data_IF_493195149532
#
_entry.id   IF_493195149532
#
_cell.length_a   1.000
_cell.length_b   1.000
_cell.length_c   1.000
_cell.angle_alpha   90.00
_cell.angle_beta   90.00
_cell.angle_gamma   90.00
#
_symmetry.space_group_name_H-M   'P 1'
#
loop_
_entity.id
_entity.type
_entity.pdbx_description
1 polymer ?
#
# COMPACT_ATOMS: atom_id res chain seq x y z
N UNK A 1 40.05 -2.16 42.40
CA UNK A 1 40.08 -3.05 41.04
C UNK A 1 38.49 -2.79 40.10
N UNK A 2 37.40 -2.95 41.14
CA UNK A 2 36.19 -3.11 40.63
C UNK A 2 35.39 -2.19 39.89
N UNK A 3 36.12 -0.76 40.25
CA UNK A 3 35.59 0.65 39.00
C UNK A 3 36.62 0.68 37.95
N UNK A 4 37.37 -0.04 37.87
CA UNK A 4 38.26 -0.01 36.57
C UNK A 4 37.97 -0.72 35.62
N UNK A 5 37.09 -1.90 35.91
CA UNK A 5 36.26 -3.25 34.94
C UNK A 5 35.48 -2.49 34.60
N UNK A 6 34.49 -1.98 35.10
CA UNK A 6 33.03 -0.97 35.07
C UNK A 6 33.26 -0.03 34.31
N UNK A 7 34.65 0.97 34.08
CA UNK A 7 34.52 1.98 33.28
C UNK A 7 35.05 0.98 31.95
N UNK A 8 36.02 0.15 31.69
CA UNK A 8 36.79 -0.56 30.84
C UNK A 8 35.25 -1.20 29.65
N UNK A 9 34.40 -1.82 30.61
CA UNK A 9 33.69 -2.29 30.09
C UNK A 9 32.12 -1.20 29.61
N UNK A 10 32.12 0.12 29.87
CA UNK A 10 31.12 1.05 29.74
C UNK A 10 32.06 2.17 28.34
N UNK A 11 33.24 2.01 28.04
CA UNK A 11 34.14 2.49 27.15
C UNK A 11 33.89 1.24 25.76
N UNK A 12 34.13 -0.25 26.14
CA UNK A 12 33.63 -1.07 25.24
C UNK A 12 32.52 -1.07 24.37
N UNK A 13 31.36 -0.64 25.63
CA UNK A 13 29.79 -0.61 25.11
C UNK A 13 29.77 0.57 23.98
N UNK A 14 30.18 2.13 24.80
CA UNK A 14 30.18 3.07 24.05
C UNK A 14 31.29 3.18 22.47
N UNK A 15 32.02 2.44 21.92
CA UNK A 15 33.15 1.78 21.21
C UNK A 15 31.92 0.84 20.23
N UNK A 16 31.47 0.39 21.16
CA UNK A 16 30.91 -0.79 20.11
C UNK A 16 29.25 0.21 19.03
N UNK A 17 28.41 0.63 19.96
CA UNK A 17 27.36 1.47 19.72
C UNK A 17 27.89 2.64 18.74
N UNK A 18 28.92 3.68 19.30
CA UNK A 18 29.82 4.59 18.07
C UNK A 18 29.70 4.08 16.54
N UNK A 19 30.44 2.53 17.31
CA UNK A 19 31.24 2.12 15.94
C UNK A 19 29.58 1.58 14.70
N UNK A 20 28.76 1.29 15.23
CA UNK A 20 27.45 0.70 14.85
C UNK A 20 26.63 1.91 14.12
N UNK A 21 26.69 3.29 14.56
CA UNK A 21 26.07 4.57 14.21
C UNK A 21 27.09 5.17 13.26
N UNK A 22 28.11 5.22 13.33
CA UNK A 22 29.02 5.58 11.78
C UNK A 22 29.09 4.27 10.74
N UNK A 23 28.76 3.27 11.09
CA UNK A 23 28.65 2.42 9.86
C UNK A 23 27.04 2.92 9.10
N UNK A 24 26.15 2.84 9.85
CA UNK A 24 25.03 3.28 9.18
C UNK A 24 25.32 4.40 8.59
N UNK A 25 25.35 5.81 9.19
CA UNK A 25 25.50 7.23 8.83
C UNK A 25 26.29 7.02 7.59
N UNK A 26 27.98 6.17 7.18
CA UNK A 26 27.95 5.54 5.93
C UNK A 26 27.40 5.35 5.07
N UNK A 27 27.08 4.33 5.47
CA UNK A 27 25.85 3.66 4.02
C UNK A 27 24.92 4.21 3.51
N UNK A 28 24.25 5.51 4.65
CA UNK A 28 23.40 6.53 4.37
C UNK A 28 23.84 7.08 3.45
N UNK A 29 25.00 7.79 3.32
CA UNK A 29 25.81 9.12 3.00
C UNK A 29 25.89 8.13 1.50
N UNK A 30 26.88 7.03 1.37
CA UNK A 30 27.16 6.34 -0.12
C UNK A 30 26.22 5.87 -0.71
N UNK A 31 25.10 5.60 -0.16
CA UNK A 31 23.47 5.44 -1.23
C UNK A 31 22.87 6.89 -1.17
N UNK A 32 23.26 7.62 -0.89
CA UNK A 32 22.85 8.86 -1.02
C UNK A 32 23.65 9.65 -2.20
N UNK A 33 24.74 9.41 -2.26
CA UNK A 33 25.36 10.01 -3.36
C UNK A 33 25.20 8.71 -4.78
N UNK A 34 24.81 7.65 -4.45
CA UNK A 34 24.49 6.60 -5.47
C UNK A 34 23.22 7.15 -6.42
N UNK A 35 22.50 7.79 -5.13
CA UNK A 35 21.07 7.44 -5.39
C UNK A 35 20.41 8.95 -6.64
N UNK A 36 21.79 10.16 -6.31
CA UNK A 36 21.63 11.75 -6.77
C UNK A 36 21.60 11.30 -8.23
N UNK A 37 22.25 10.76 -8.69
CA UNK A 37 22.23 10.43 -10.20
C UNK A 37 21.24 9.67 -11.32
N UNK A 38 20.40 9.02 -9.76
CA UNK A 38 18.88 8.45 -10.45
C UNK A 38 18.13 9.44 -10.34
N UNK A 39 17.85 10.29 -9.14
CA UNK A 39 17.09 11.45 -8.81
C UNK A 39 17.40 12.38 -10.35
N UNK A 40 18.12 12.84 -10.77
CA UNK A 40 18.14 13.96 -12.12
C UNK A 40 17.83 12.98 -13.05
N UNK A 41 17.80 11.47 -13.70
CA UNK A 41 17.03 11.30 -14.54
C UNK A 41 15.53 11.35 -13.84
N UNK A 42 15.22 10.63 -13.28
CA UNK A 42 13.69 10.82 -12.64
C UNK A 42 12.89 12.00 -12.79
N UNK A 43 13.69 12.79 -12.55
CA UNK A 43 13.08 14.44 -12.61
C UNK A 43 13.25 15.35 -14.06
N UNK A 44 13.99 14.51 -15.17
CA UNK A 44 14.15 14.63 -16.51
C UNK A 44 14.14 13.87 -17.07
N UNK A 45 13.45 12.30 -17.17
CA UNK A 45 14.00 11.68 -18.03
C UNK A 45 14.20 11.62 -19.66
N UNK A 46 13.53 12.88 -20.03
CA UNK A 46 13.44 12.94 -21.62
C UNK A 46 15.12 14.00 -21.68
N UNK A 47 15.72 14.48 -20.99
CA UNK A 47 16.93 15.33 -21.52
C UNK A 47 17.87 14.48 -20.87
N UNK A 48 17.81 13.47 -19.83
CA UNK A 48 18.74 12.74 -19.14
C UNK A 48 20.19 12.25 -20.69
N UNK A 49 20.74 12.22 -21.16
CA UNK A 49 22.02 11.36 -21.87
C UNK A 49 22.28 10.03 -21.70
N UNK A 50 22.02 8.92 -22.50
CA UNK A 50 22.30 7.78 -22.15
C UNK A 50 23.28 7.08 -21.22
N UNK A 51 24.42 7.77 -21.27
CA UNK A 51 25.65 7.83 -20.20
C UNK A 51 25.35 8.04 -18.97
N UNK A 52 24.22 9.15 -18.78
CA UNK A 52 24.05 9.23 -17.66
C UNK A 52 23.05 8.04 -16.51
N UNK A 53 22.18 7.29 -17.39
CA UNK A 53 21.61 6.37 -17.21
C UNK A 53 22.49 5.31 -16.93
N UNK A 54 24.03 4.80 -17.55
CA UNK A 54 24.45 3.73 -17.58
C UNK A 54 25.64 4.16 -16.27
N UNK A 55 25.68 5.25 -15.71
CA UNK A 55 26.15 5.95 -14.62
C UNK A 55 25.36 5.62 -13.43
N UNK A 56 24.49 6.22 -13.63
CA UNK A 56 23.45 5.75 -12.65
C UNK A 56 23.09 4.19 -12.65
N UNK A 57 22.71 3.76 -13.27
CA UNK A 57 23.34 1.94 -12.65
C UNK A 57 23.97 1.53 -12.15
N UNK A 58 25.16 1.78 -12.36
CA UNK A 58 27.30 1.15 -12.21
C UNK A 58 26.95 1.69 -10.89
N UNK A 59 26.54 2.95 -10.58
CA UNK A 59 26.80 3.88 -8.82
C UNK A 59 25.38 2.60 -7.95
N UNK A 60 24.20 2.42 -8.32
CA UNK A 60 23.37 1.67 -7.53
C UNK A 60 23.67 0.41 -7.39
N UNK A 61 24.18 -0.08 -8.46
CA UNK A 61 24.80 -1.85 -8.48
C UNK A 61 26.02 -1.50 -7.92
N UNK A 62 27.12 -1.09 -7.58
CA UNK A 62 27.85 -1.07 -7.18
C UNK A 62 27.69 -0.67 -5.63
N UNK A 63 26.98 -0.20 -4.93
CA UNK A 63 26.15 0.03 -3.73
C UNK A 63 25.67 -1.45 -3.59
N UNK A 64 24.76 -1.66 -3.92
CA UNK A 64 23.77 -2.97 -3.66
C UNK A 64 24.93 -4.29 -3.49
N UNK A 65 25.60 -3.91 -4.22
CA UNK A 65 26.84 -5.52 -4.10
C UNK A 65 27.54 -5.32 -2.50
N UNK A 66 27.83 -3.84 -2.80
CA UNK A 66 28.93 -3.44 -1.43
C UNK A 66 28.00 -3.62 0.11
N UNK A 67 26.88 -3.73 -0.05
CA UNK A 67 25.83 -3.64 1.23
C UNK A 67 24.50 -4.39 1.35
N UNK A 68 24.62 -5.49 0.46
CA UNK A 68 23.93 -6.07 0.33
C UNK A 68 22.78 -6.95 1.59
N UNK A 69 23.32 -6.71 2.42
CA UNK A 69 22.25 -7.05 3.89
C UNK A 69 21.45 -6.00 4.13
N UNK A 70 21.86 -4.72 3.87
CA UNK A 70 21.31 -3.19 4.21
C UNK A 70 20.39 -3.61 3.36
N UNK A 71 18.92 -2.52 3.51
CA UNK A 71 17.85 -2.27 2.89
C UNK A 71 17.85 -1.27 2.06
N UNK A 72 18.60 -0.38 2.05
CA UNK A 72 18.63 0.30 1.04
C UNK A 72 19.29 -0.31 -0.12
N UNK A 73 19.35 -1.74 -0.05
CA UNK A 73 20.22 -2.18 -1.25
C UNK A 73 19.09 -2.83 -2.04
N UNK A 74 18.02 -3.31 -1.40
CA UNK A 74 16.72 -3.86 -2.16
C UNK A 74 15.94 -2.53 -2.91
N UNK A 75 15.92 -1.30 -2.06
CA UNK A 75 15.66 -0.23 -2.73
C UNK A 75 16.50 0.63 -3.69
N UNK A 76 17.62 0.16 -3.85
CA UNK A 76 19.04 0.31 -4.92
C UNK A 76 18.49 -0.35 -6.26
N UNK A 77 17.70 -1.45 -6.10
CA UNK A 77 18.08 -2.41 -7.43
C UNK A 77 16.35 -2.05 -7.91
N UNK A 78 15.31 -1.68 -6.44
CA UNK A 78 14.12 -1.49 -7.57
C UNK A 78 14.60 0.49 -8.39
N UNK A 79 14.88 0.90 -7.38
CA UNK A 79 15.62 2.21 -8.64
C UNK A 79 15.98 2.07 -9.92
N UNK A 80 17.25 1.01 -10.00
CA UNK A 80 18.08 0.45 -11.26
C UNK A 80 16.60 -0.14 -12.33
N UNK A 81 15.75 -0.89 -11.97
CA UNK A 81 14.63 -1.58 -12.88
C UNK A 81 13.62 -0.25 -13.01
N UNK A 82 13.54 0.87 -12.17
CA UNK A 82 12.36 1.75 -12.32
C UNK A 82 13.35 2.90 -13.55
N UNK A 83 14.36 3.39 -13.09
CA UNK A 83 15.31 3.96 -14.28
C UNK A 83 15.12 3.26 -15.56
N UNK A 84 15.68 1.99 -15.75
CA UNK A 84 15.34 1.12 -17.23
C UNK A 84 13.45 1.40 -17.67
N UNK A 85 12.59 1.53 -16.75
CA UNK A 85 10.97 1.50 -17.24
C UNK A 85 11.09 3.10 -17.58
N UNK A 86 11.32 4.10 -16.84
CA UNK A 86 11.62 5.75 -17.55
C UNK A 86 11.79 5.94 -18.75
N UNK A 87 13.01 5.02 -18.93
CA UNK A 87 13.91 5.34 -19.82
C UNK A 87 13.39 4.35 -21.14
N UNK A 88 12.43 3.70 -21.06
CA UNK A 88 11.63 2.27 -21.89
C UNK A 88 12.70 1.28 -22.04
N UNK A 89 13.11 1.29 -21.29
CA UNK A 89 14.12 0.04 -21.37
C UNK A 89 13.47 -1.50 -21.35
N UNK A 90 11.86 -1.29 -21.41
CA UNK A 90 11.10 -2.25 -20.85
C UNK A 90 11.67 -3.49 -20.64
N UNK A 91 12.36 -3.95 -20.87
CA UNK A 91 12.94 -5.72 -20.94
C UNK A 91 13.97 -5.45 -20.09
N UNK A 92 14.99 -4.66 -19.78
CA UNK A 92 16.00 -4.55 -18.87
C UNK A 92 15.44 -4.34 -17.68
N UNK A 93 14.35 -3.46 -17.52
CA UNK A 93 13.90 -3.21 -16.25
C UNK A 93 12.99 -4.65 -15.70
N UNK A 94 12.23 -5.24 -16.58
CA UNK A 94 11.52 -6.82 -16.03
C UNK A 94 12.50 -7.41 -15.83
N UNK A 95 14.17 -7.59 -16.72
CA UNK A 95 14.95 -8.69 -15.87
C UNK A 95 15.54 -8.29 -14.66
N UNK A 96 15.95 -7.18 -14.55
CA UNK A 96 16.15 -6.39 -13.10
C UNK A 96 14.75 -6.96 -12.36
N UNK A 97 14.23 -6.76 -12.46
CA UNK A 97 12.90 -7.28 -11.65
C UNK A 97 12.16 -8.72 -11.03
N UNK A 98 12.99 -9.62 -12.20
CA UNK A 98 13.07 -10.68 -12.19
C UNK A 98 14.52 -10.93 -10.82
N UNK A 99 15.40 -10.28 -11.59
CA UNK A 99 16.39 -10.91 -10.36
C UNK A 99 16.17 -10.30 -8.73
N UNK A 100 15.29 -9.63 -8.66
CA UNK A 100 15.14 -9.05 -7.11
C UNK A 100 13.89 -10.04 -6.83
N UNK A 101 13.11 -11.06 -7.50
CA UNK A 101 12.12 -11.59 -7.15
C UNK A 101 12.86 -12.71 -6.87
N UNK A 102 13.84 -13.41 -7.52
CA UNK A 102 14.75 -14.53 -7.22
C UNK A 102 15.70 -14.46 -6.10
N UNK A 103 16.12 -13.22 -5.57
CA UNK A 103 17.33 -13.04 -5.01
C UNK A 103 16.47 -12.62 -3.41
N UNK A 104 14.91 -11.92 -3.35
CA UNK A 104 14.12 -12.04 -2.17
C UNK A 104 13.10 -12.85 -2.00
N UNK A 105 13.17 -13.94 -2.77
CA UNK A 105 12.11 -14.79 -2.97
C UNK A 105 11.00 -15.53 -1.57
N UNK A 106 11.82 -15.46 -0.50
CA UNK A 106 11.03 -15.30 0.95
C UNK A 106 10.72 -14.11 1.70
N UNK A 107 11.21 -12.31 0.67
CA UNK A 107 10.40 -11.50 1.02
C UNK A 107 9.30 -11.36 0.66
N UNK A 108 8.24 -11.76 0.91
CA UNK A 108 6.58 -11.66 0.25
C UNK A 108 6.47 -9.93 0.10
N UNK A 109 6.74 -9.59 0.83
CA UNK A 109 6.64 -7.55 0.40
C UNK A 109 7.75 -7.27 -0.91
N UNK A 110 8.71 -7.96 -0.92
CA UNK A 110 10.05 -7.43 -1.89
C UNK A 110 9.09 -8.19 -3.18
N UNK A 111 8.72 -9.36 -3.09
CA UNK A 111 8.18 -10.27 -4.39
C UNK A 111 7.20 -9.43 -4.94
N UNK A 112 6.09 -9.18 -4.42
CA UNK A 112 4.96 -8.55 -4.56
C UNK A 112 4.80 -6.91 -5.59
N UNK A 113 6.05 -5.95 -4.58
CA UNK A 113 6.25 -4.89 -5.46
C UNK A 113 7.10 -5.43 -6.83
N UNK A 114 7.67 -6.13 -6.88
CA UNK A 114 8.54 -6.23 -7.97
C UNK A 114 7.88 -6.67 -8.78
N UNK A 115 6.88 -7.79 -8.75
CA UNK A 115 5.86 -8.63 -9.42
C UNK A 115 4.75 -6.72 -10.19
N UNK A 116 4.49 -6.10 -8.95
CA UNK A 116 3.56 -5.30 -9.47
C UNK A 116 4.17 -4.34 -10.31
N UNK A 117 5.43 -3.77 -10.34
CA UNK A 117 6.74 -3.13 -11.17
C UNK A 117 6.41 -4.23 -12.97
N UNK A 118 6.60 -5.00 -12.41
CA UNK A 118 7.00 -6.19 -13.81
C UNK A 118 5.14 -5.76 -14.56
N UNK A 119 3.99 -6.11 -14.12
CA UNK A 119 2.67 -5.78 -14.67
C UNK A 119 2.83 -4.17 -14.81
N UNK A 120 3.08 -2.93 -14.18
CA UNK A 120 3.48 -2.01 -14.44
C UNK A 120 4.08 -1.82 -16.12
N UNK A 121 4.81 -2.29 -15.76
CA UNK A 121 6.06 -2.10 -17.49
C UNK A 121 5.14 -2.75 -18.36
N UNK A 122 4.43 -3.81 -18.47
CA UNK A 122 3.59 -4.04 -19.65
C UNK A 122 2.13 -2.87 -20.03
N UNK A 123 1.49 -2.61 -18.77
CA UNK A 123 0.90 -1.37 -18.87
C UNK A 123 1.56 -0.33 -19.93
N UNK A 124 2.55 0.35 -19.60
CA UNK A 124 3.19 1.50 -20.24
C UNK A 124 3.75 1.36 -21.48
N UNK A 125 3.77 -0.52 -22.03
CA UNK A 125 3.44 -0.88 -23.27
C UNK A 125 2.26 -0.53 -24.09
N UNK A 126 1.18 -0.82 -23.79
CA UNK A 126 -0.02 -0.83 -23.35
C UNK A 126 -0.68 -2.36 -23.71
N UNK A 127 0.11 -3.59 -23.38
CA UNK A 127 -0.04 -4.88 -23.13
C UNK A 127 -0.72 -5.18 -21.41
N UNK A 128 -2.14 -4.69 -21.68
CA UNK A 128 -2.55 -4.87 -20.53
C UNK A 128 -3.00 -6.23 -20.23
N UNK A 129 -3.52 -7.14 -20.89
CA UNK A 129 -3.29 -8.67 -20.87
C UNK A 129 -2.15 -9.46 -20.29
N UNK A 130 -0.86 -9.16 -20.27
CA UNK A 130 -0.18 -9.30 -19.93
C UNK A 130 0.17 -8.98 -18.45
N UNK A 131 0.06 -7.47 -18.53
CA UNK A 131 -0.31 -6.67 -17.29
C UNK A 131 -0.56 -7.42 -15.88
N UNK A 132 -2.50 -7.80 -16.65
CA UNK A 132 -3.23 -8.21 -15.72
C UNK A 132 -2.86 -10.25 -15.64
N UNK A 133 -1.92 -10.50 -15.66
CA UNK A 133 -1.15 -11.86 -15.46
C UNK A 133 -0.14 -11.79 -14.34
N UNK A 134 0.31 -11.12 -14.15
CA UNK A 134 1.21 -10.35 -13.41
C UNK A 134 0.16 -9.64 -11.96
N UNK A 135 -0.73 -9.04 -11.78
CA UNK A 135 -1.35 -8.62 -11.12
C UNK A 135 -2.19 -10.18 -10.56
N UNK A 136 -3.03 -10.95 -11.19
CA UNK A 136 -3.61 -11.82 -10.96
C UNK A 136 -2.82 -13.03 -10.09
N UNK A 137 -1.30 -13.13 -10.19
CA UNK A 137 -0.44 -13.53 -9.09
C UNK A 137 0.06 -13.42 -7.75
N UNK A 138 -0.17 -11.84 -8.10
CA UNK A 138 -0.41 -10.92 -6.65
C UNK A 138 -1.20 -11.56 -5.80
N UNK A 139 -2.41 -11.22 -6.40
CA UNK A 139 -3.52 -11.75 -5.46
C UNK A 139 -4.08 -13.20 -4.98
N UNK A 140 -3.40 -14.26 -5.68
CA UNK A 140 -3.17 -15.13 -5.22
C UNK A 140 -1.80 -15.63 -4.87
N UNK A 141 -0.58 -14.93 -4.99
CA UNK A 141 0.58 -15.71 -4.22
C UNK A 141 0.91 -14.75 -2.96
N UNK A 142 0.64 -13.54 -3.09
CA UNK A 142 0.91 -12.94 -2.12
C UNK A 142 -0.35 -11.48 -1.52
N UNK A 143 -1.46 -12.20 -1.09
CA UNK A 143 -2.85 -11.80 -0.40
C UNK A 143 -3.05 -11.05 0.71
N UNK A 144 -1.88 -10.93 1.63
CA UNK A 144 -1.90 -10.45 2.63
C UNK A 144 -0.85 -9.31 2.72
N UNK A 145 -0.14 -8.91 1.33
CA UNK A 145 1.08 -7.81 1.20
C UNK A 145 0.20 -6.63 0.95
N UNK A 146 0.97 -5.27 0.89
CA UNK A 146 0.41 -4.04 0.90
C UNK A 146 -0.89 -4.44 -1.13
N UNK A 147 0.61 -5.22 -1.43
CA UNK A 147 -0.08 -4.88 -3.33
C UNK A 147 -1.47 -5.96 -3.46
N UNK A 148 -1.18 -6.81 -2.62
CA UNK A 148 -2.06 -8.03 -2.58
C UNK A 148 -3.43 -7.47 -1.74
N UNK A 149 -3.42 -6.68 -1.26
CA UNK A 149 -4.59 -5.67 -0.89
C UNK A 149 -5.11 -4.52 -1.86
N UNK A 150 -4.22 -3.44 -2.33
CA UNK A 150 -4.47 -2.61 -3.17
C UNK A 150 -4.90 -3.11 -4.86
N UNK A 151 -3.66 -4.25 -5.55
CA UNK A 151 -4.17 -4.95 -6.72
C UNK A 151 -5.60 -5.27 -7.14
N UNK A 152 -6.27 -5.85 -6.26
CA UNK A 152 -7.83 -6.31 -6.64
C UNK A 152 -8.56 -4.49 -7.21
N UNK A 153 -8.59 -3.78 -6.36
CA UNK A 153 -9.07 -2.95 -6.75
C UNK A 153 -8.47 -1.52 -7.60
N UNK A 154 -6.97 -2.11 -7.75
CA UNK A 154 -5.80 -1.12 -9.22
C UNK A 154 -7.02 -1.71 -10.31
N UNK A 155 -7.02 -3.12 -10.65
CA UNK A 155 -7.55 -3.47 -12.16
C UNK A 155 -9.05 -3.06 -12.18
N UNK A 156 -9.99 -2.94 -11.10
CA UNK A 156 -10.93 -2.00 -11.40
C UNK A 156 -10.93 -0.41 -11.43
N UNK A 157 -10.36 0.27 -10.72
CA UNK A 157 -9.65 1.60 -11.38
C UNK A 157 -9.10 1.88 -12.46
N UNK A 158 -8.27 0.44 -13.15
CA UNK A 158 -8.03 1.28 -14.57
C UNK A 158 -9.07 0.68 -15.51
N UNK A 159 -9.94 -0.34 -15.42
CA UNK A 159 -10.65 -0.30 -16.69
C UNK A 159 -12.10 0.76 -16.29
N UNK A 160 -12.23 1.67 -15.02
CA UNK A 160 -13.07 3.08 -14.91
C UNK A 160 -12.14 3.84 -15.74
N UNK A 161 -10.77 4.42 -15.56
CA UNK A 161 -9.96 5.43 -16.51
C UNK A 161 -9.78 4.86 -17.84
N UNK A 162 -10.16 3.47 -18.52
CA UNK A 162 -10.14 3.22 -19.59
C UNK A 162 -11.71 3.04 -20.25
N UNK A 163 -12.55 3.72 -19.22
CA UNK A 163 -13.84 3.73 -20.05
C UNK A 163 -14.92 2.89 -20.30
N UNK A 164 -14.68 1.30 -19.57
CA UNK A 164 -15.21 0.16 -19.66
C UNK A 164 -16.34 -0.40 -18.26
N UNK A 165 -17.20 0.49 -18.22
CA UNK A 165 -17.95 0.18 -17.27
C UNK A 165 -18.30 -1.34 -16.77
N UNK A 166 -18.52 -2.05 -17.86
CA UNK A 166 -18.86 -3.88 -17.52
C UNK A 166 -17.85 -4.49 -17.45
N UNK A 167 -16.60 -4.18 -17.56
CA UNK A 167 -15.40 -4.63 -16.70
C UNK A 167 -14.76 -4.65 -15.53
N UNK A 168 -15.04 -2.86 -15.37
CA UNK A 168 -15.07 -2.29 -13.77
C UNK A 168 -16.17 -2.86 -13.02
N UNK A 169 -17.24 -3.30 -13.28
CA UNK A 169 -18.04 -3.79 -12.68
C UNK A 169 -17.39 -4.82 -12.09
N UNK A 170 -17.25 -5.87 -13.46
CA UNK A 170 -16.58 -7.00 -12.78
C UNK A 170 -15.24 -7.37 -11.64
N UNK A 171 -14.86 -6.32 -12.27
CA UNK A 171 -13.59 -6.44 -11.26
C UNK A 171 -14.14 -6.32 -10.34
N UNK A 172 -15.19 -4.85 -10.00
CA UNK A 172 -15.24 -4.51 -7.94
C UNK A 172 -15.81 -6.21 -8.07
N UNK A 173 -16.83 -6.77 -7.96
CA UNK A 173 -17.51 -7.63 -8.33
C UNK A 173 -16.30 -8.79 -7.63
N UNK A 174 -15.08 -9.39 -8.44
CA UNK A 174 -14.60 -10.37 -8.00
C UNK A 174 -13.45 -9.65 -7.12
N UNK A 175 -13.20 -8.45 -6.36
CA UNK A 175 -12.32 -7.90 -5.78
C UNK A 175 -13.06 -8.10 -4.66
N UNK A 176 -14.65 -7.94 -4.44
CA UNK A 176 -15.17 -8.20 -3.41
C UNK A 176 -15.54 -9.84 -3.14
N UNK A 177 -15.74 -10.65 -4.05
CA UNK A 177 -15.48 -11.85 -3.11
C UNK A 177 -13.96 -12.35 -2.90
N UNK A 178 -13.03 -12.01 -3.20
CA UNK A 178 -11.37 -12.05 -2.58
C UNK A 178 -11.81 -11.76 -1.59
N UNK A 179 -11.70 -10.72 -1.58
CA UNK A 179 -11.76 -9.76 -0.09
C UNK A 179 -12.73 -10.34 1.08
N UNK A 180 -14.25 -10.87 0.67
CA UNK A 180 -15.07 -11.59 1.90
C UNK A 180 -13.90 -12.81 2.03
N UNK A 181 -13.62 -13.74 0.95
CA UNK A 181 -12.88 -15.05 0.66
C UNK A 181 -11.45 -14.50 2.22
N UNK A 182 -10.60 -13.56 2.05
CA UNK A 182 -9.41 -13.44 2.89
C UNK A 182 -10.40 -12.82 4.16
N UNK A 183 -10.97 -12.20 4.23
CA UNK A 183 -11.65 -11.75 5.89
C UNK A 183 -12.10 -12.91 6.24
N UNK A 184 -12.79 -13.70 5.93
CA UNK A 184 -13.22 -15.28 6.46
C UNK A 184 -12.36 -16.09 7.05
N UNK A 185 -10.78 -15.74 6.62
CA UNK A 185 -9.84 -16.55 6.92
C UNK A 185 -9.45 -15.90 8.23
N UNK A 186 -9.11 -14.36 8.03
CA UNK A 186 -8.75 -13.63 9.22
C UNK A 186 -9.76 -12.95 10.21
N UNK A 187 -10.95 -13.08 10.75
CA UNK A 187 -11.86 -12.76 11.20
C UNK A 187 -11.44 -12.23 12.37
N UNK A 188 -11.07 -12.55 13.35
CA UNK A 188 -10.61 -12.38 14.96
C UNK A 188 -9.51 -11.41 14.59
N UNK A 189 -9.32 -10.94 13.38
CA UNK A 189 -7.60 -10.51 13.15
C UNK A 189 -8.20 -8.95 12.83
N UNK A 190 -7.08 -7.90 13.00
CA UNK A 190 -6.79 -6.23 12.14
C UNK A 190 -7.17 -6.36 10.54
N UNK A 191 -6.30 -7.84 9.95
CA UNK A 191 -6.54 -7.62 8.69
C UNK A 191 -7.58 -7.67 8.42
N UNK A 192 -8.59 -8.89 9.32
CA UNK A 192 -10.17 -8.60 9.15
C UNK A 192 -10.91 -7.73 8.57
N UNK A 193 -10.64 -6.41 10.01
CA UNK A 193 -11.32 -5.19 10.09
C UNK A 193 -10.67 -4.60 8.28
N UNK A 194 -9.99 -4.48 8.79
CA UNK A 194 -9.27 -3.83 6.49
C UNK A 194 -10.03 -4.90 5.69
N UNK A 195 -10.14 -6.13 5.56
CA UNK A 195 -10.48 -6.63 4.90
C UNK A 195 -11.95 -6.17 4.07
N UNK A 196 -12.85 -6.16 5.56
CA UNK A 196 -14.30 -5.62 5.58
C UNK A 196 -14.05 -4.51 5.48
N UNK A 197 -13.59 -3.48 5.53
CA UNK A 197 -13.61 -2.02 4.95
C UNK A 197 -13.04 -2.65 3.09
N UNK A 198 -12.65 -3.17 2.83
CA UNK A 198 -12.16 -3.17 1.28
C UNK A 198 -13.29 -3.15 0.59
N UNK A 199 -14.21 -4.66 0.78
CA UNK A 199 -15.52 -5.24 1.00
C UNK A 199 -16.26 -4.15 0.74
N UNK A 200 -16.54 -3.51 1.85
CA UNK A 200 -17.90 -2.35 1.42
C UNK A 200 -17.52 -0.98 0.82
N UNK A 201 -15.87 -0.90 0.34
CA UNK A 201 -15.79 -0.25 -0.85
C UNK A 201 -15.79 -0.62 -1.93
N UNK A 202 -16.08 -1.58 -2.38
CA UNK A 202 -16.31 -2.56 -3.42
C UNK A 202 -17.41 -2.64 -3.30
N UNK A 203 -18.81 -2.49 -2.75
CA UNK A 203 -20.34 -2.49 -2.78
C UNK A 203 -20.35 -0.93 -2.97
N UNK A 204 -19.60 -0.03 -2.48
CA UNK A 204 -19.90 1.38 -2.62
C UNK A 204 -19.40 1.87 -4.18
N UNK A 205 -18.49 0.96 -5.00
CA UNK A 205 -18.13 1.78 -6.03
C UNK A 205 -19.07 0.60 -7.25
N UNK A 206 -19.89 -0.31 -6.72
CA UNK A 206 -20.88 -1.05 -7.20
C UNK A 206 -22.62 0.12 -7.12
N UNK A 207 -21.93 0.77 -5.92
CA UNK A 207 -24.01 1.60 -5.90
C UNK A 207 -24.85 0.10 -5.24
N UNK A 208 -23.67 -0.99 -5.02
CA UNK A 208 -24.98 -1.30 -3.58
C UNK A 208 -24.60 -1.16 -2.65
N UNK A 209 -25.59 -0.49 -2.08
CA UNK A 209 -25.39 0.12 -0.95
C UNK A 209 -25.79 -0.85 0.32
N UNK A 210 -27.14 -1.67 0.00
CA UNK A 210 -27.51 -2.21 1.12
C UNK A 210 -26.26 -3.22 1.53
N UNK A 211 -25.42 -3.89 0.43
CA UNK A 211 -24.61 -5.05 0.72
C UNK A 211 -22.83 -4.03 1.48
N UNK A 212 -22.86 -3.03 1.09
CA UNK A 212 -22.16 -2.03 1.57
C UNK A 212 -22.11 -2.01 3.10
N UNK A 213 -23.32 -1.63 3.22
CA UNK A 213 -24.07 -1.34 4.64
C UNK A 213 -23.79 -2.69 5.79
N UNK A 214 -24.27 -3.60 5.14
CA UNK A 214 -24.04 -5.33 5.81
C UNK A 214 -22.64 -5.43 6.06
N UNK A 215 -21.27 -5.05 5.14
CA UNK A 215 -19.98 -5.34 5.42
C UNK A 215 -19.69 -4.16 6.68
N UNK A 216 -20.43 -3.21 6.69
CA UNK A 216 -19.85 -2.26 7.78
C UNK A 216 -20.79 -2.96 9.44
N UNK A 217 -21.35 -3.29 8.92
CA UNK A 217 -22.70 -3.54 10.30
C UNK A 217 -21.63 -4.96 10.78
N UNK A 218 -20.86 -6.03 10.00
CA UNK A 218 -20.10 -7.05 10.20
C UNK A 218 -18.95 -6.27 11.12
N UNK A 219 -18.48 -5.06 10.53
CA UNK A 219 -17.28 -4.51 11.39
C UNK A 219 -17.96 -3.96 12.60
N UNK A 220 -19.18 -3.00 12.47
CA UNK A 220 -19.48 -3.18 13.91
C UNK A 220 -19.52 -4.04 14.80
N UNK A 221 -19.98 -5.19 14.66
CA UNK A 221 -20.41 -6.02 15.47
C UNK A 221 -19.14 -6.75 16.00
N UNK A 222 -18.65 -7.43 15.15
CA UNK A 222 -17.12 -7.91 15.21
C UNK A 222 -15.81 -7.26 15.78
N UNK A 223 -15.67 -5.91 15.56
CA UNK A 223 -14.80 -5.08 16.41
C UNK A 223 -14.62 -3.91 17.16
N UNK A 224 -15.62 -3.58 17.58
CA UNK A 224 -16.42 -3.20 18.96
C UNK A 224 -16.12 -3.44 19.96
N UNK A 225 -15.53 -1.75 19.99
CA UNK A 225 -14.02 -2.10 21.62
C UNK A 225 -12.85 -2.63 21.70
N UNK A 226 -12.93 -2.91 20.15
CA UNK A 226 -11.51 -3.58 19.30
C UNK A 226 -10.38 -2.31 18.44
N UNK A 227 -11.18 -1.47 17.89
CA UNK A 227 -10.43 -0.59 17.05
C UNK A 227 -11.90 0.55 17.14
N UNK A 228 -11.23 2.06 16.43
CA UNK A 228 -11.72 2.67 16.56
C UNK A 228 -12.75 3.03 15.09
N UNK A 229 -14.03 2.95 15.33
CA UNK A 229 -15.31 2.61 14.35
C UNK A 229 -15.94 3.72 13.85
N UNK A 230 -15.81 5.50 14.38
CA UNK A 230 -15.97 6.31 14.11
C UNK A 230 -16.05 6.65 12.82
N UNK A 231 -15.53 6.26 11.59
CA UNK A 231 -15.32 7.04 10.58
C UNK A 231 -16.59 5.60 9.89
N UNK A 232 -16.41 4.66 10.41
CA UNK A 232 -17.39 3.79 9.79
C UNK A 232 -18.77 4.01 9.95
N UNK A 233 -19.28 4.52 11.67
CA UNK A 233 -20.52 4.85 11.68
C UNK A 233 -21.21 6.43 10.56
N UNK A 234 -20.10 7.13 10.45
CA UNK A 234 -19.94 8.32 9.36
C UNK A 234 -20.42 7.69 8.52
N UNK A 235 -19.40 6.66 7.36
CA UNK A 235 -19.80 6.81 6.29
C UNK A 235 -20.95 5.79 6.19
N UNK A 236 -21.14 4.99 7.09
CA UNK A 236 -22.76 4.10 7.02
C UNK A 236 -23.96 5.27 7.25
N UNK A 237 -23.63 6.34 7.74
CA UNK A 237 -24.95 7.35 7.93
C UNK A 237 -24.47 8.11 6.45
N UNK A 238 -23.51 8.56 5.98
CA UNK A 238 -23.92 9.06 4.76
C UNK A 238 -24.60 8.03 3.56
N UNK A 239 -24.16 6.99 3.61
CA UNK A 239 -25.01 5.93 2.27
C UNK A 239 -25.98 6.28 3.19
N UNK A 240 -26.77 5.69 4.45
CA UNK A 240 -28.10 6.32 3.97
C UNK A 240 -28.87 7.72 4.15
N UNK A 241 -28.21 8.67 4.39
CA UNK A 241 -28.82 10.07 3.91
C UNK A 241 -28.89 10.11 2.73
N UNK A 242 -27.30 10.37 1.82
CA UNK A 242 -27.47 11.13 0.48
C UNK A 242 -27.68 9.53 -0.56
N UNK A 243 -27.79 8.06 -0.19
CA UNK A 243 -27.55 7.25 -1.19
C UNK A 243 -29.04 6.72 -1.18
N UNK A 244 -29.46 6.14 0.26
CA UNK A 244 -30.93 5.25 0.34
C UNK A 244 -32.03 6.33 0.83
N UNK A 245 -31.85 7.40 1.05
CA UNK A 245 -32.58 8.45 1.56
C UNK A 245 -33.21 8.14 3.23
N UNK A 246 -32.56 7.40 3.46
CA UNK A 246 -33.26 7.10 4.89
C UNK A 246 -32.68 7.76 5.98
N UNK A 247 -33.47 8.91 6.35
CA UNK A 247 -32.91 9.87 7.80
C UNK A 247 -33.07 9.19 8.81
N UNK A 248 -34.04 8.34 9.04
CA UNK A 248 -33.79 7.57 10.48
C UNK A 248 -32.59 6.49 10.74
N UNK A 249 -31.75 5.75 9.81
CA UNK A 249 -31.15 5.30 9.58
C UNK A 249 -29.42 5.72 9.89
N UNK A 250 -29.40 7.21 8.76
CA UNK A 250 -28.82 7.77 9.09
C UNK A 250 -28.52 8.77 10.46
N UNK A 251 -29.21 9.07 11.38
CA UNK A 251 -29.65 9.76 12.62
C UNK A 251 -29.24 8.53 13.21
N UNK A 252 -29.76 7.49 13.42
CA UNK A 252 -29.26 6.67 14.07
C UNK A 252 -27.62 6.31 14.15
N UNK A 253 -27.07 6.24 13.25
CA UNK A 253 -25.39 6.07 13.24
C UNK A 253 -24.53 7.52 13.29
N UNK A 254 -24.87 8.42 13.32
CA UNK A 254 -24.83 9.74 13.69
C UNK A 254 -24.48 9.41 14.91
N UNK A 255 -25.85 9.19 16.21
CA UNK A 255 -25.50 9.53 17.42
C UNK A 255 -25.16 8.15 18.31
N UNK A 256 -24.84 7.36 17.36
CA UNK A 256 -24.14 6.36 18.06
C UNK A 256 -22.58 6.98 17.52
N UNK A 257 -22.34 7.22 16.51
CA UNK A 257 -21.16 7.93 16.55
C UNK A 257 -20.17 9.01 17.88
N UNK A 258 -21.65 9.93 18.02
CA UNK A 258 -21.56 11.05 19.15
C UNK A 258 -21.05 10.62 20.63
N UNK A 259 -22.47 9.39 20.82
CA UNK A 259 -21.99 8.56 21.93
C UNK A 259 -20.90 8.03 22.35
N UNK A 260 -20.64 7.10 21.16
CA UNK A 260 -19.47 6.07 21.32
C UNK A 260 -17.85 6.73 21.21
N UNK A 261 -17.94 7.77 20.32
CA UNK A 261 -16.80 8.56 20.79
C UNK A 261 -16.73 9.82 20.27
N UNK A 262 -17.04 10.42 21.76
CA UNK A 262 -17.15 12.00 21.99
C UNK A 262 -16.08 12.94 21.76
N UNK A 263 -15.03 12.48 21.62
CA UNK A 263 -13.66 12.88 21.70
C UNK A 263 -13.13 12.47 19.57
N UNK A 264 -13.84 12.44 19.33
CA UNK A 264 -13.50 12.11 17.97
C UNK A 264 -13.22 13.05 16.68
N UNK A 265 -12.77 13.42 15.99
CA UNK A 265 -12.41 14.78 15.34
C UNK A 265 -13.56 15.05 14.08
N UNK A 266 -14.30 13.57 14.13
CA UNK A 266 -15.53 13.49 13.19
C UNK A 266 -16.88 13.98 14.11
N UNK A 267 -16.96 13.82 15.07
CA UNK A 267 -17.77 14.24 15.93
C UNK A 267 -18.99 15.38 15.45
N UNK A 268 -18.04 17.03 15.25
CA UNK A 268 -18.35 17.79 14.71
C UNK A 268 -18.96 17.87 13.82
N UNK A 269 -18.24 16.95 12.42
CA UNK A 269 -18.81 16.78 11.44
C UNK A 269 -20.50 16.21 11.40
N UNK A 270 -20.19 15.12 12.21
CA UNK A 270 -21.50 14.17 12.56
C UNK A 270 -22.77 14.53 13.17
N UNK A 271 -22.26 15.99 14.30
CA UNK A 271 -23.45 16.75 14.65
C UNK A 271 -23.99 17.84 13.89
N UNK A 272 -23.44 18.26 12.94
CA UNK A 272 -23.68 19.24 12.00
C UNK A 272 -24.96 18.69 11.05
N UNK A 273 -23.80 17.22 10.45
CA UNK A 273 -25.14 16.16 9.89
C UNK A 273 -26.28 15.86 10.31
N UNK A 274 -26.39 15.77 11.75
CA UNK A 274 -27.53 15.69 12.48
C UNK A 274 -28.57 16.82 12.34
N UNK A 275 -28.02 18.27 12.39
CA UNK A 275 -28.76 19.37 12.11
C UNK A 275 -29.43 19.31 10.98
N UNK A 276 -28.28 18.73 9.96
CA UNK A 276 -28.99 19.06 8.75
C UNK A 276 -30.31 18.04 8.42
N UNK A 277 -30.61 16.47 8.90
CA UNK A 277 -31.21 15.66 8.66
C UNK A 277 -32.29 16.03 9.61
N UNK A 278 -32.53 17.02 10.71
CA UNK A 278 -33.44 17.35 11.13
C UNK A 278 -34.25 18.78 10.98
N UNK A 279 -33.47 19.78 9.90
CA UNK A 279 -33.67 20.37 9.18
C UNK A 279 -34.70 19.56 7.87
N UNK A 280 -36.07 20.05 7.71
CA UNK A 280 -36.83 19.06 6.85
C UNK A 280 -36.65 19.59 5.39
#
# INVERSE_FOLDING_TARGET
MKNLKNIIVVILLACLLAGCANDQYSIEKNYWKAKKSADSIFNNPHASPPFELERAVKLLDAFSKKYHENDLSVDAQFKIASLYLVKKQYDKGRARLGQIIDVYSDSKLVSSEALFLVGKSYELEDKWGLALNHYKRIIKEYPLTKKGFDVPLYIAQYYKIKYQPDKMNAAYREAAVHYKTLAGKHEDSLIGFSVYNLVARCYMALKEWDKSIDSFNIIIDKYKGKVNLDSIYLNTALIYKNELKNKSGARGMIEKLIEEYPQSKLTNTATDLLKEIDKK
#
